data_IF_388800411211
#
_entry.id   IF_388800411211
#
_cell.length_a   1.000
_cell.length_b   1.000
_cell.length_c   1.000
_cell.angle_alpha   90.00
_cell.angle_beta   90.00
_cell.angle_gamma   90.00
#
_symmetry.space_group_name_H-M   'P 1'
#
loop_
_entity.id
_entity.type
_entity.pdbx_description
1 polymer ?
#
# COMPACT_ATOMS: atom_id res chain seq x y z
N UNK A 1 -9.26 31.03 15.22
CA UNK A 1 -8.85 29.91 15.34
C UNK A 1 -7.24 30.02 15.66
N UNK A 2 -6.11 29.89 16.16
CA UNK A 2 -4.85 30.15 15.80
C UNK A 2 -4.39 29.53 14.35
N UNK A 3 -4.01 30.37 13.94
CA UNK A 3 -2.86 30.08 12.38
C UNK A 3 -2.09 28.61 12.45
N UNK A 4 -2.11 27.61 10.99
CA UNK A 4 -2.02 25.97 11.09
C UNK A 4 -0.07 26.44 11.80
N UNK A 5 0.67 27.51 11.70
CA UNK A 5 2.18 27.82 12.24
C UNK A 5 1.93 27.63 13.71
N UNK A 6 0.88 28.29 14.73
CA UNK A 6 1.30 28.39 15.58
C UNK A 6 0.31 27.06 16.14
N UNK A 7 -0.07 26.10 15.67
CA UNK A 7 -0.67 24.95 15.77
C UNK A 7 0.91 23.64 15.69
N UNK A 8 1.87 23.48 14.39
CA UNK A 8 2.97 23.10 14.63
C UNK A 8 3.72 23.30 16.08
N UNK A 9 4.10 24.92 16.30
CA UNK A 9 4.84 25.12 17.33
C UNK A 9 4.27 24.31 18.69
N UNK A 10 2.96 24.51 18.96
CA UNK A 10 2.59 23.77 20.06
C UNK A 10 2.64 22.44 20.23
N UNK A 11 2.28 21.50 18.80
CA UNK A 11 2.47 20.01 18.82
C UNK A 11 4.10 20.17 18.97
N UNK A 12 5.26 20.76 18.38
CA UNK A 12 6.55 20.96 18.92
C UNK A 12 6.92 20.56 20.44
N UNK A 13 6.13 21.29 21.25
CA UNK A 13 6.04 21.21 22.34
C UNK A 13 6.04 20.21 23.42
N UNK A 14 5.40 19.17 22.73
CA UNK A 14 5.41 17.84 23.01
C UNK A 14 6.38 16.96 23.02
N UNK A 15 7.40 17.51 22.39
CA UNK A 15 8.89 16.83 21.89
C UNK A 15 9.76 17.14 23.00
N UNK A 16 9.52 17.94 24.06
CA UNK A 16 10.41 18.30 25.17
C UNK A 16 9.04 18.01 26.20
N UNK A 17 8.37 17.38 26.73
CA UNK A 17 8.06 16.65 27.69
C UNK A 17 8.40 14.94 27.70
N UNK A 18 8.70 14.69 28.86
CA UNK A 18 8.58 13.48 29.23
C UNK A 18 7.92 12.58 28.54
N UNK A 19 8.11 11.02 28.00
CA UNK A 19 7.24 10.28 28.15
C UNK A 19 6.09 9.94 29.02
N UNK A 20 4.65 9.70 28.49
CA UNK A 20 3.96 9.22 29.64
C UNK A 20 2.48 9.12 28.81
N UNK A 21 1.82 8.47 30.15
CA UNK A 21 0.15 8.38 29.51
C UNK A 21 -0.64 9.70 29.33
N UNK A 22 0.15 10.52 30.06
CA UNK A 22 -0.99 11.85 30.31
C UNK A 22 -0.63 12.40 29.12
N UNK A 23 0.90 13.16 28.61
CA UNK A 23 1.28 13.27 27.34
C UNK A 23 0.60 12.76 25.60
N UNK A 24 0.11 11.27 26.10
CA UNK A 24 0.30 10.46 24.59
C UNK A 24 -1.74 10.56 25.35
N UNK A 25 -2.57 10.71 26.24
CA UNK A 25 -3.88 11.21 26.16
C UNK A 25 -4.00 12.87 25.32
N UNK A 26 -3.15 13.66 25.83
CA UNK A 26 -3.20 15.20 25.40
C UNK A 26 -3.02 14.82 23.74
N UNK A 27 -1.61 14.27 23.83
CA UNK A 27 -1.79 14.24 21.58
C UNK A 27 -2.91 13.37 21.45
N UNK A 28 -3.66 12.41 21.97
CA UNK A 28 -4.59 11.52 21.28
C UNK A 28 -6.07 12.71 21.42
N UNK A 29 -6.16 13.32 21.82
CA UNK A 29 -7.10 14.47 22.42
C UNK A 29 -7.10 15.36 20.98
N UNK A 30 -6.02 16.25 20.54
CA UNK A 30 -5.56 16.71 19.69
C UNK A 30 -5.56 15.75 18.31
N UNK A 31 -5.04 14.57 17.97
CA UNK A 31 -5.10 13.61 16.84
C UNK A 31 -6.52 13.66 16.39
N UNK A 32 -7.27 13.56 18.12
CA UNK A 32 -9.06 12.65 17.15
C UNK A 32 -9.71 13.99 17.76
N UNK A 33 -9.36 15.50 17.42
CA UNK A 33 -10.06 16.55 17.87
C UNK A 33 -10.58 16.90 16.55
N UNK A 34 -12.36 17.22 16.49
CA UNK A 34 -13.23 17.71 15.81
C UNK A 34 -12.42 18.92 14.62
N UNK A 35 -11.79 19.55 15.22
CA UNK A 35 -11.60 20.72 14.48
C UNK A 35 -10.10 20.90 14.10
N UNK A 36 -9.30 19.56 13.87
CA UNK A 36 -8.24 19.41 13.32
C UNK A 36 -7.77 19.10 12.09
N UNK A 37 -6.87 19.43 11.13
CA UNK A 37 -6.56 18.96 10.03
C UNK A 37 -5.91 17.97 9.98
N UNK A 38 -5.89 16.90 8.93
CA UNK A 38 -5.49 15.78 8.74
C UNK A 38 -3.94 15.68 8.74
N UNK A 39 -3.17 16.60 8.84
CA UNK A 39 -1.60 16.52 8.69
C UNK A 39 -1.31 17.14 10.23
N UNK A 40 -2.12 17.86 10.46
CA UNK A 40 -2.11 17.88 12.34
C UNK A 40 -1.99 17.04 13.38
N UNK A 41 -3.16 16.32 13.03
CA UNK A 41 -3.71 15.27 13.14
C UNK A 41 -3.01 13.93 13.06
N UNK A 42 -2.33 13.74 12.36
CA UNK A 42 -1.29 12.46 11.62
C UNK A 42 -0.03 12.69 12.88
N UNK A 43 0.73 14.21 12.60
CA UNK A 43 1.77 14.66 13.11
C UNK A 43 1.71 14.20 15.10
N UNK A 44 0.16 14.63 15.42
CA UNK A 44 -0.23 13.80 16.78
C UNK A 44 -0.21 12.47 17.30
N UNK A 45 -0.27 12.17 15.97
CA UNK A 45 -0.30 10.35 16.05
C UNK A 45 0.82 9.97 15.93
N UNK A 46 1.73 10.32 15.38
CA UNK A 46 3.01 10.72 15.02
C UNK A 46 4.06 10.00 16.74
N UNK A 47 3.33 10.94 17.60
CA UNK A 47 4.20 11.52 19.03
C UNK A 47 3.89 10.30 20.24
N UNK A 48 2.84 10.00 19.76
CA UNK A 48 1.96 8.99 20.83
C UNK A 48 2.79 7.82 20.98
N UNK A 49 3.13 7.21 21.84
CA UNK A 49 3.47 5.69 21.99
C UNK A 49 2.44 4.02 21.12
N UNK A 50 2.88 3.20 20.44
CA UNK A 50 2.61 2.82 19.68
C UNK A 50 1.76 1.45 20.84
N UNK A 51 1.80 1.34 21.45
CA UNK A 51 1.17 1.25 22.97
C UNK A 51 -0.03 1.77 23.22
N UNK A 52 -0.30 2.98 23.24
CA UNK A 52 -1.64 3.48 23.25
C UNK A 52 -2.49 3.63 21.94
N UNK A 53 -1.82 3.40 20.19
CA UNK A 53 -2.69 4.08 19.50
C UNK A 53 -3.09 2.34 19.32
N UNK A 54 -3.04 0.97 19.43
CA UNK A 54 -3.32 0.15 19.25
C UNK A 54 -4.11 -0.70 21.07
N UNK A 55 -4.13 0.26 21.49
CA UNK A 55 -4.61 -0.09 22.99
C UNK A 55 -6.34 -0.73 22.85
N UNK A 56 -6.85 -0.28 22.12
CA UNK A 56 -8.49 -0.65 22.03
C UNK A 56 -9.14 0.35 20.56
N UNK A 57 -10.42 -0.71 20.56
CA UNK A 57 -10.84 -0.40 19.18
C UNK A 57 -11.56 0.57 18.78
N UNK A 58 -11.28 1.67 19.53
CA UNK A 58 -12.03 3.15 18.97
C UNK A 58 -10.84 3.75 18.48
N UNK A 59 -9.70 3.58 19.39
CA UNK A 59 -8.55 4.33 18.99
C UNK A 59 -7.88 3.76 17.58
N UNK A 60 -8.23 2.46 16.90
CA UNK A 60 -7.74 1.86 16.12
C UNK A 60 -9.26 2.33 14.94
N UNK A 61 -9.90 2.64 15.24
CA UNK A 61 -11.46 2.74 14.49
C UNK A 61 -10.84 4.70 13.82
N UNK A 62 -10.97 5.59 14.64
CA UNK A 62 -10.66 6.47 14.99
C UNK A 62 -9.25 7.23 13.57
N UNK A 63 -8.15 6.32 13.97
CA UNK A 63 -6.78 6.39 13.52
C UNK A 63 -7.23 5.90 11.94
N UNK A 64 -8.12 4.27 11.82
CA UNK A 64 -8.50 4.55 10.30
C UNK A 64 -9.44 5.27 9.72
N UNK A 65 -9.98 6.20 9.97
CA UNK A 65 -10.89 7.05 9.99
C UNK A 65 -9.77 8.26 9.59
N UNK A 66 -9.13 8.67 9.96
CA UNK A 66 -7.81 9.74 10.08
C UNK A 66 -7.11 9.26 8.65
N UNK A 67 -6.87 8.18 8.53
CA UNK A 67 -5.94 7.25 7.45
C UNK A 67 -6.82 7.70 6.22
N UNK A 68 -7.74 7.43 6.26
CA UNK A 68 -8.70 7.48 5.04
C UNK A 68 -9.08 8.78 4.19
N UNK A 69 -8.82 10.09 5.20
CA UNK A 69 -9.27 11.03 5.15
C UNK A 69 -7.80 11.86 5.23
N UNK A 70 -6.95 11.37 5.08
CA UNK A 70 -5.23 11.80 4.98
C UNK A 70 -4.95 11.37 3.43
N UNK A 71 -4.20 12.45 2.67
CA UNK A 71 -3.53 11.98 1.65
C UNK A 71 -2.31 11.09 1.85
N UNK A 72 -2.32 9.74 1.15
CA UNK A 72 -1.72 8.79 1.47
C UNK A 72 -0.15 9.17 1.24
N UNK A 73 0.57 9.02 2.48
CA UNK A 73 2.27 9.54 2.77
C UNK A 73 2.58 8.49 3.18
N UNK A 74 3.95 8.38 3.60
CA UNK A 74 5.34 7.28 4.17
C UNK A 74 4.57 7.17 5.57
N UNK A 75 4.55 8.23 6.38
CA UNK A 75 4.06 8.19 7.49
C UNK A 75 2.97 7.29 8.00
N UNK A 76 1.88 7.52 7.19
CA UNK A 76 0.41 6.82 7.16
C UNK A 76 0.56 5.18 6.46
N UNK A 77 1.30 4.69 5.81
CA UNK A 77 1.41 3.66 5.46
C UNK A 77 2.60 2.96 6.51
N UNK A 78 3.68 3.60 7.24
CA UNK A 78 4.64 3.20 8.24
C UNK A 78 3.62 3.04 9.40
N UNK A 79 2.22 4.13 9.85
CA UNK A 79 1.63 3.70 11.10
C UNK A 79 1.21 2.35 10.79
N UNK A 80 0.93 2.17 9.67
CA UNK A 80 -0.59 0.72 9.19
C UNK A 80 0.51 -0.21 9.53
N UNK A 81 1.40 -0.75 8.98
CA UNK A 81 2.35 -1.67 9.05
C UNK A 81 2.99 -1.92 10.69
N UNK A 82 3.36 -0.50 11.63
CA UNK A 82 3.52 -1.07 13.07
C UNK A 82 2.27 -1.56 13.98
N UNK A 83 1.50 -0.82 13.56
CA UNK A 83 0.28 -1.24 14.05
C UNK A 83 -0.55 -2.55 13.86
N UNK A 84 -0.07 -3.17 12.93
CA UNK A 84 -0.70 -4.31 12.11
C UNK A 84 -2.37 -3.94 11.67
N UNK A 85 -2.63 -2.86 11.54
CA UNK A 85 -3.84 -2.59 10.95
C UNK A 85 -4.31 -3.15 9.78
N UNK A 86 -4.68 -4.25 9.49
CA UNK A 86 -5.08 -5.39 8.92
C UNK A 86 -7.02 -4.71 8.12
N UNK A 87 -7.64 -3.78 9.39
CA UNK A 87 -9.00 -3.26 8.47
C UNK A 87 -8.34 -1.78 7.43
N UNK A 88 -7.17 -1.30 7.31
CA UNK A 88 -6.92 -0.46 6.48
C UNK A 88 -6.12 -1.29 5.38
N UNK A 89 -6.73 -2.18 5.26
CA UNK A 89 -6.64 -3.41 3.59
C UNK A 89 -7.23 -2.55 2.54
N UNK A 90 -8.73 -1.93 2.59
CA UNK A 90 -9.49 -1.36 1.53
C UNK A 90 -8.68 -0.72 1.14
N UNK A 91 -8.41 0.53 1.95
CA UNK A 91 -7.84 1.89 2.12
C UNK A 91 -6.36 1.88 1.24
N UNK A 92 -5.54 0.35 1.27
CA UNK A 92 -4.17 0.65 1.01
C UNK A 92 -4.60 0.08 -0.76
N UNK A 93 -5.28 -0.86 -1.01
CA UNK A 93 -5.64 -1.36 -2.70
C UNK A 93 -5.85 -0.03 -3.13
N UNK A 94 -6.72 0.49 -2.72
CA UNK A 94 -7.16 1.96 -3.83
C UNK A 94 -5.92 2.90 -3.72
N UNK A 95 -4.83 3.06 -2.74
CA UNK A 95 -3.35 3.97 -3.13
C UNK A 95 -3.10 2.88 -4.07
N UNK A 96 -3.07 1.64 -4.06
CA UNK A 96 -2.08 0.85 -4.85
C UNK A 96 -2.84 1.04 -6.37
N UNK A 97 -3.71 1.03 -6.32
CA UNK A 97 -4.55 1.59 -7.64
C UNK A 97 -4.93 2.98 -8.57
N UNK A 98 -4.65 3.40 -7.64
CA UNK A 98 -4.56 5.65 -8.10
C UNK A 98 -3.42 5.09 -9.12
N UNK A 99 -3.50 5.62 -10.47
CA UNK A 99 -2.59 6.09 -10.95
C UNK A 99 -1.89 6.75 -10.83
N UNK A 100 -0.22 6.99 -11.13
CA UNK A 100 0.42 8.05 -10.89
C UNK A 100 1.33 8.62 -9.42
N UNK A 101 0.09 7.65 -8.30
CA UNK A 101 0.44 7.41 -7.14
C UNK A 101 1.91 7.22 -7.09
N UNK A 102 3.16 8.08 -6.31
CA UNK A 102 4.20 7.45 -6.02
C UNK A 102 4.38 6.48 -4.78
N UNK A 103 3.16 6.32 -4.08
CA UNK A 103 2.95 4.97 -2.81
C UNK A 103 2.54 3.61 -3.33
N UNK A 104 2.07 3.84 -4.66
CA UNK A 104 1.12 2.72 -4.95
C UNK A 104 2.17 1.29 -4.84
N UNK A 105 3.86 0.79 -5.38
CA UNK A 105 4.42 0.04 -4.40
C UNK A 105 4.86 0.01 -3.09
N UNK A 106 4.63 0.67 -2.05
CA UNK A 106 4.81 0.92 -0.55
C UNK A 106 3.22 0.13 -0.19
N UNK A 107 2.33 0.89 -0.92
CA UNK A 107 0.94 0.34 -0.45
C UNK A 107 0.78 -1.38 -0.51
N UNK A 108 1.09 -1.84 -1.75
CA UNK A 108 1.16 -3.14 -2.01
C UNK A 108 1.88 -3.60 -0.85
N UNK A 109 2.99 -3.20 -0.97
CA UNK A 109 4.04 -4.01 0.02
C UNK A 109 3.83 -3.84 1.83
N UNK A 110 2.59 -2.99 1.74
CA UNK A 110 2.11 -3.18 3.11
C UNK A 110 0.96 -4.18 3.67
N UNK A 111 0.37 -4.13 2.34
CA UNK A 111 -0.93 -5.54 1.92
C UNK A 111 -0.14 -6.75 2.18
N UNK A 112 1.17 -7.16 1.60
CA UNK A 112 1.81 -8.22 1.58
C UNK A 112 1.83 -8.23 3.14
N UNK A 113 2.75 -7.46 3.78
CA UNK A 113 3.17 -7.34 4.67
C UNK A 113 2.04 -8.10 6.19
N UNK A 114 0.53 -7.29 6.08
CA UNK A 114 -0.56 -7.79 6.78
C UNK A 114 -1.07 -9.02 6.38
N UNK A 115 -0.93 -9.74 5.49
CA UNK A 115 -1.26 -10.83 4.98
C UNK A 115 -2.36 -10.74 4.11
N UNK A 116 -2.81 -9.58 3.31
CA UNK A 116 -3.93 -9.20 2.74
C UNK A 116 -3.83 -9.86 1.31
N UNK A 117 -3.58 -11.15 1.01
CA UNK A 117 -3.19 -12.07 -0.41
C UNK A 117 -4.94 -12.12 -0.97
N UNK A 118 -5.71 -12.35 -0.10
CA UNK A 118 -7.15 -12.57 -0.79
C UNK A 118 -7.63 -11.65 -1.21
N UNK A 119 -7.88 -10.50 -0.99
CA UNK A 119 -7.68 -9.35 -0.78
C UNK A 119 -7.28 -8.88 -1.84
N UNK A 120 -5.91 -8.80 -2.71
CA UNK A 120 -5.30 -8.80 -3.36
C UNK A 120 -5.85 -9.65 -4.78
N UNK A 121 -5.32 -10.56 -4.44
CA UNK A 121 -6.55 -11.87 -5.24
C UNK A 121 -7.76 -11.85 -5.56
N UNK A 122 -8.23 -10.77 -4.85
CA UNK A 122 -9.99 -10.40 -5.58
C UNK A 122 -10.11 -9.25 -6.44
N UNK A 123 -8.66 -8.61 -5.88
CA UNK A 123 -8.71 -7.27 -7.04
C UNK A 123 -8.06 -7.57 -8.15
N UNK A 124 -7.21 -8.67 -8.17
CA UNK A 124 -6.81 -9.16 -9.61
C UNK A 124 -8.10 -9.98 -10.21
N UNK A 125 -9.03 -10.39 -9.67
CA UNK A 125 -10.18 -11.59 -10.34
C UNK A 125 -11.68 -10.14 -10.53
N UNK A 126 -11.48 -9.25 -10.36
CA UNK A 126 -12.19 -7.91 -10.33
C UNK A 126 -12.76 -8.09 -12.14
N UNK A 127 -13.88 -7.01 -11.71
CA UNK A 127 -14.76 -7.06 -13.20
C UNK A 127 -14.33 -5.66 -13.64
N UNK A 128 -13.39 -4.81 -13.39
CA UNK A 128 -13.27 -3.53 -13.69
C UNK A 128 -11.71 -3.80 -13.91
N UNK A 129 -11.40 -3.72 -15.55
CA UNK A 129 -9.99 -4.03 -15.90
C UNK A 129 -8.84 -2.93 -15.95
N UNK A 130 -10.08 -1.83 -15.50
CA UNK A 130 -8.93 -0.17 -14.90
C UNK A 130 -8.19 -1.22 -13.75
N UNK A 131 -9.04 -1.08 -12.86
CA UNK A 131 -8.44 -1.51 -11.23
C UNK A 131 -8.02 -2.91 -11.15
N UNK A 132 -7.95 -4.25 -11.78
CA UNK A 132 -7.28 -5.06 -12.56
C UNK A 132 -5.72 -4.57 -12.94
N UNK A 133 -5.64 -4.08 -13.87
CA UNK A 133 -3.95 -3.51 -14.52
C UNK A 133 -3.60 -2.88 -13.54
N UNK A 134 -4.19 -1.66 -12.31
CA UNK A 134 -3.53 -1.09 -11.78
C UNK A 134 -2.91 -2.37 -10.53
N UNK A 135 -3.72 -2.82 -10.12
CA UNK A 135 -3.32 -3.57 -9.27
C UNK A 135 -1.95 -4.51 -9.54
N UNK A 136 -2.20 -5.05 -11.12
CA UNK A 136 -1.00 -6.14 -11.44
C UNK A 136 -0.29 -5.27 -11.67
N UNK A 137 0.07 -4.20 -12.07
CA UNK A 137 1.13 -3.00 -12.33
C UNK A 137 1.96 -2.70 -10.93
N UNK A 138 1.02 -2.49 -10.28
CA UNK A 138 1.56 -2.18 -8.63
C UNK A 138 2.20 -3.51 -7.69
N UNK A 139 1.93 -4.69 -8.43
CA UNK A 139 2.45 -5.63 -7.92
C UNK A 139 3.63 -5.76 -8.93
N UNK A 140 3.76 -6.05 -9.96
CA UNK A 140 4.73 -6.51 -10.97
C UNK A 140 5.88 -5.53 -10.17
N UNK A 141 5.65 -4.30 -10.32
CA UNK A 141 6.50 -3.40 -10.12
C UNK A 141 7.01 -3.28 -8.21
N UNK A 142 6.59 -4.06 -7.48
CA UNK A 142 6.95 -3.80 -6.11
C UNK A 142 8.26 -4.93 -6.19
N UNK A 143 8.06 -5.66 -7.24
CA UNK A 143 9.56 -6.59 -6.81
C UNK A 143 9.76 -7.98 -6.17
N UNK A 144 8.86 -7.95 -4.97
CA UNK A 144 8.66 -9.32 -3.95
C UNK A 144 8.29 -10.12 -4.94
N UNK A 145 9.13 -11.10 -4.26
CA UNK A 145 9.06 -12.31 -4.96
C UNK A 145 7.58 -13.01 -4.39
N UNK A 146 6.89 -12.67 -3.04
CA UNK A 146 5.45 -13.25 -2.57
C UNK A 146 4.72 -12.49 -3.91
N UNK A 147 4.71 -11.23 -4.06
CA UNK A 147 3.97 -10.50 -5.06
C UNK A 147 3.96 -11.27 -6.63
N UNK A 148 5.42 -11.71 -6.99
CA UNK A 148 5.31 -11.81 -7.93
C UNK A 148 4.72 -13.23 -8.28
N UNK A 149 4.94 -14.26 -7.14
CA UNK A 149 3.86 -15.53 -7.27
C UNK A 149 2.28 -15.55 -7.18
N UNK A 150 1.58 -14.41 -6.68
CA UNK A 150 0.48 -13.87 -6.80
C UNK A 150 0.06 -13.62 -8.21
N UNK A 151 1.14 -12.90 -9.16
CA UNK A 151 0.82 -12.73 -10.21
C UNK A 151 0.60 -13.52 -11.32
N UNK A 152 1.15 -14.96 -10.85
CA UNK A 152 1.37 -15.95 -12.17
C UNK A 152 -0.42 -16.85 -12.47
N UNK A 153 -0.87 -17.26 -11.07
CA UNK A 153 -2.47 -17.72 -11.17
C UNK A 153 -3.35 -16.62 -12.52
N UNK A 154 -3.09 -15.63 -12.54
CA UNK A 154 -3.89 -14.12 -13.47
C UNK A 154 -3.20 -14.44 -14.47
N UNK A 155 -1.66 -14.48 -14.82
CA UNK A 155 -0.82 -14.23 -15.80
C UNK A 155 -1.38 -15.48 -16.82
N UNK A 156 -1.82 -16.47 -16.33
CA UNK A 156 -2.43 -17.89 -16.41
C UNK A 156 -3.36 -18.23 -17.08
N UNK A 157 -4.44 -17.53 -16.41
CA UNK A 157 -5.63 -17.77 -16.47
C UNK A 157 -6.18 -16.86 -18.16
N UNK A 158 -6.70 -17.76 -18.83
CA UNK A 158 -7.19 -17.36 -20.05
C UNK A 158 -8.31 -16.78 -20.26
N UNK A 159 -9.38 -16.80 -18.90
CA UNK A 159 -10.68 -15.95 -18.79
C UNK A 159 -10.53 -14.63 -18.71
N UNK A 160 -9.14 -14.45 -18.08
CA UNK A 160 -9.23 -12.93 -17.90
C UNK A 160 -9.03 -12.51 -18.62
N UNK A 161 -8.91 -10.58 -18.52
CA UNK A 161 -8.73 -9.34 -20.13
C UNK A 161 -7.44 -9.76 -20.37
N UNK A 162 -7.13 -10.41 -21.44
CA UNK A 162 -5.94 -10.22 -21.98
C UNK A 162 -5.00 -9.43 -22.44
N UNK A 163 -5.81 -7.48 -22.27
CA UNK A 163 -4.87 -6.66 -22.07
C UNK A 163 -3.97 -6.64 -20.92
N UNK A 164 -4.81 -6.57 -20.29
CA UNK A 164 -4.61 -6.67 -18.53
C UNK A 164 -3.63 -7.50 -18.12
N UNK A 165 -3.55 -8.86 -18.61
CA UNK A 165 -2.19 -9.59 -18.41
C UNK A 165 -1.60 -9.42 -19.46
N UNK A 166 -1.54 -9.34 -20.23
CA UNK A 166 -0.29 -8.74 -21.27
C UNK A 166 0.25 -7.34 -20.33
N UNK A 167 0.02 -6.23 -20.37
CA UNK A 167 0.42 -5.53 -19.72
C UNK A 167 0.95 -5.78 -18.32
N UNK A 168 0.37 -6.49 -17.68
CA UNK A 168 1.02 -6.51 -16.22
C UNK A 168 2.52 -7.64 -16.01
N UNK A 169 2.54 -8.50 -17.63
CA UNK A 169 3.58 -9.45 -18.12
C UNK A 169 4.70 -8.26 -18.71
N UNK A 170 4.28 -7.29 -19.19
CA UNK A 170 5.27 -6.58 -19.62
C UNK A 170 6.08 -5.62 -18.17
N UNK A 171 5.29 -5.41 -17.29
CA UNK A 171 5.69 -4.51 -16.12
C UNK A 171 6.62 -5.19 -15.51
N UNK A 172 6.19 -6.66 -15.38
CA UNK A 172 6.99 -7.59 -14.48
C UNK A 172 8.24 -7.89 -14.97
N UNK A 173 8.26 -8.10 -16.70
CA UNK A 173 9.72 -7.96 -17.66
C UNK A 173 10.30 -7.08 -17.88
N UNK A 174 9.92 -5.87 -17.63
CA UNK A 174 10.59 -4.62 -17.66
C UNK A 174 11.66 -4.50 -15.85
N UNK A 175 11.69 -5.60 -14.93
CA UNK A 175 12.22 -5.48 -13.64
C UNK A 175 13.68 -6.53 -13.88
N UNK A 176 14.65 -6.78 -13.10
CA UNK A 176 15.58 -7.54 -13.24
C UNK A 176 15.12 -8.72 -12.67
N UNK A 177 14.12 -8.87 -11.67
CA UNK A 177 13.95 -9.90 -10.50
C UNK A 177 12.70 -10.62 -11.40
N UNK A 178 11.94 -9.76 -12.27
CA UNK A 178 10.98 -9.73 -12.56
C UNK A 178 11.31 -10.98 -14.02
N UNK A 179 12.07 -10.10 -14.92
CA UNK A 179 12.66 -11.07 -15.61
C UNK A 179 13.19 -12.34 -16.03
N UNK A 180 14.27 -12.25 -14.98
CA UNK A 180 14.74 -13.16 -14.27
C UNK A 180 13.62 -14.87 -14.18
N UNK A 181 12.56 -14.62 -13.50
CA UNK A 181 11.33 -15.36 -13.27
C UNK A 181 10.65 -15.77 -14.14
N UNK A 182 10.67 -14.62 -15.58
CA UNK A 182 9.77 -15.14 -16.82
C UNK A 182 11.10 -16.11 -17.72
N UNK A 183 12.14 -15.77 -17.56
CA UNK A 183 13.08 -16.41 -18.50
C UNK A 183 13.00 -18.05 -17.65
N UNK A 184 12.91 -18.16 -16.43
CA UNK A 184 12.80 -19.82 -15.88
C UNK A 184 11.86 -20.34 -16.38
N UNK A 185 10.41 -19.41 -16.18
CA UNK A 185 9.51 -20.14 -16.57
C UNK A 185 9.12 -20.31 -18.33
N UNK A 186 9.77 -19.52 -19.37
CA UNK A 186 10.51 -19.89 -20.63
C UNK A 186 11.42 -21.23 -20.59
N UNK A 187 12.21 -20.99 -20.17
CA UNK A 187 12.82 -22.24 -19.99
C UNK A 187 12.52 -23.48 -19.78
N UNK A 188 11.46 -23.71 -18.81
CA UNK A 188 10.91 -24.68 -18.37
C UNK A 188 9.41 -25.02 -19.25
N UNK A 189 9.35 -24.19 -20.38
CA UNK A 189 8.28 -23.92 -21.16
C UNK A 189 6.66 -24.10 -20.44
N UNK A 190 7.23 -23.70 -19.56
CA UNK A 190 5.55 -23.04 -18.51
C UNK A 190 4.74 -21.84 -18.77
N UNK A 191 5.26 -21.06 -19.54
CA UNK A 191 4.74 -19.55 -20.07
C UNK A 191 4.34 -20.11 -21.08
N UNK A 192 2.71 -19.34 -21.57
CA UNK A 192 1.82 -19.45 -22.60
C UNK A 192 2.34 -18.70 -23.38
N UNK A 193 2.07 -19.17 -25.05
CA UNK A 193 2.89 -18.39 -26.22
C UNK A 193 2.13 -16.67 -26.45
N UNK A 194 0.61 -16.16 -25.78
CA UNK A 194 0.48 -15.26 -25.93
C UNK A 194 1.18 -14.50 -24.63
N UNK A 195 1.96 -14.71 -23.89
CA UNK A 195 2.38 -13.92 -22.83
C UNK A 195 3.81 -14.23 -23.21
N UNK A 196 4.69 -14.96 -23.70
CA UNK A 196 5.68 -14.88 -24.09
C UNK A 196 6.10 -14.47 -25.16
N UNK A 197 5.19 -14.10 -26.51
CA UNK A 197 4.73 -12.94 -26.98
C UNK A 197 4.94 -11.66 -26.96
N UNK A 198 4.12 -11.59 -25.57
CA UNK A 198 4.09 -9.89 -25.05
C UNK A 198 5.33 -9.43 -24.41
N UNK A 199 5.97 -10.39 -24.00
CA UNK A 199 7.15 -9.83 -22.92
C UNK A 199 8.61 -9.76 -23.62
N UNK A 200 8.68 -10.92 -25.04
CA UNK A 200 9.60 -11.13 -25.81
C UNK A 200 10.81 -9.70 -25.67
N UNK A 201 10.30 -8.45 -26.43
CA UNK A 201 10.87 -7.20 -26.82
C UNK A 201 11.24 -6.81 -25.57
N UNK A 202 10.51 -6.58 -24.43
CA UNK A 202 11.74 -6.13 -23.30
C UNK A 202 12.28 -6.90 -22.34
N UNK A 203 12.29 -8.40 -22.24
CA UNK A 203 13.12 -8.84 -22.38
C UNK A 203 14.42 -8.92 -23.20
N UNK A 204 14.61 -8.68 -24.03
CA UNK A 204 15.20 -8.55 -25.09
C UNK A 204 16.51 -7.24 -25.14
N UNK A 205 15.91 -6.50 -23.60
CA UNK A 205 16.89 -5.47 -23.36
C UNK A 205 17.31 -5.28 -21.93
N UNK A 206 17.34 -6.52 -21.91
CA UNK A 206 18.20 -6.97 -20.37
C UNK A 206 19.04 -7.92 -21.03
#
# INVERSE_FOLDING_TARGET
>A
APAGEDVRRYLRAFDFQPGGKEKDQALLSVAFGSKVGPEIALAAVQRVAASELGADQRSRQRLLELLSSAPPGAVSLRLVRELKLTEAGPWLLRIAQQEHNDRRVDAVAALLDLGQKDLITAALEGDDPELVRATGRALAQSQRPDAIDLLWPFLEDRNRDDRSRKETARELAGSKSGAGRLLERIERDELKREIRQAVARVLLTH
#
